data_IF_398408222935
#
_entry.id   IF_398408222935
#
_cell.length_a   1.000
_cell.length_b   1.000
_cell.length_c   1.000
_cell.angle_alpha   90.00
_cell.angle_beta   90.00
_cell.angle_gamma   90.00
#
_symmetry.space_group_name_H-M   'P 1'
#
loop_
_entity.id
_entity.type
_entity.pdbx_description
1 polymer ?
#
# COMPACT_ATOMS: atom_id res chain seq x y z
N UNK A 1 8.30 13.77 7.22
CA UNK A 1 6.87 13.47 7.91
C UNK A 1 6.66 11.98 7.75
N UNK A 2 6.39 11.53 8.30
CA UNK A 2 6.68 9.49 7.96
C UNK A 2 6.18 8.84 9.36
N UNK A 3 5.77 7.77 8.90
CA UNK A 3 4.73 7.26 10.18
C UNK A 3 6.22 6.37 11.29
N UNK A 4 7.26 5.78 10.60
CA UNK A 4 8.51 5.40 11.69
C UNK A 4 7.91 3.69 11.40
N UNK A 5 7.10 3.52 10.72
CA UNK A 5 6.83 1.97 10.51
C UNK A 5 7.35 1.83 9.39
N UNK A 6 7.84 0.53 9.30
CA UNK A 6 8.43 -0.72 7.75
C UNK A 6 7.46 -1.63 7.47
N UNK A 7 6.90 -1.39 6.37
CA UNK A 7 6.31 -3.16 5.51
C UNK A 7 6.86 -3.20 4.15
N UNK A 8 6.46 -4.64 4.30
CA UNK A 8 7.29 -5.21 2.99
C UNK A 8 5.80 -5.28 1.45
N UNK A 9 6.36 -5.08 0.32
CA UNK A 9 5.53 -5.30 -0.86
C UNK A 9 4.56 -6.51 -0.64
N UNK A 10 5.01 -7.73 -0.16
CA UNK A 10 4.57 -8.77 0.49
C UNK A 10 3.43 -8.30 1.46
N UNK A 11 3.69 -7.94 2.87
CA UNK A 11 2.55 -7.56 3.53
C UNK A 11 1.80 -7.09 2.79
N UNK A 12 1.76 -5.94 2.22
CA UNK A 12 0.60 -4.84 1.37
C UNK A 12 -0.30 -5.56 0.50
N UNK A 13 0.64 -6.90 -0.25
CA UNK A 13 -0.33 -7.89 -1.32
C UNK A 13 -1.40 -8.97 0.12
N UNK A 14 -0.69 -9.25 1.27
CA UNK A 14 -1.33 -10.17 2.71
C UNK A 14 -2.67 -9.21 2.94
N UNK A 15 -2.37 -7.73 3.10
CA UNK A 15 -3.51 -7.51 4.01
C UNK A 15 -4.61 -7.19 2.77
N UNK A 16 -4.19 -6.67 1.79
CA UNK A 16 -5.17 -5.90 0.79
C UNK A 16 -6.05 -7.53 0.53
N UNK A 17 -5.57 -8.23 0.15
CA UNK A 17 -5.80 -9.89 -0.63
C UNK A 17 -6.88 -10.31 0.51
N UNK A 18 -6.34 -10.06 2.14
CA UNK A 18 -7.74 -10.56 3.21
C UNK A 18 -8.50 -9.58 2.96
N UNK A 19 -8.66 -8.24 3.21
CA UNK A 19 -10.36 -7.61 3.00
C UNK A 19 -10.99 -8.42 1.75
N UNK A 20 -10.96 -8.77 0.89
CA UNK A 20 -11.86 -9.72 -0.23
C UNK A 20 -11.87 -11.23 -0.05
N UNK A 21 -11.10 -11.61 1.23
CA UNK A 21 -11.25 -12.86 1.12
C UNK A 21 -10.36 -14.01 0.12
N UNK A 22 -9.44 -13.50 0.05
CA UNK A 22 -8.59 -14.27 -1.24
C UNK A 22 -7.34 -14.55 -0.90
N UNK A 23 -6.59 -15.50 -0.95
CA UNK A 23 -4.73 -15.50 -0.81
C UNK A 23 -4.25 -15.12 -1.88
N UNK A 24 -3.66 -13.82 -1.60
CA UNK A 24 -2.55 -12.86 -2.61
C UNK A 24 -1.89 -14.17 -3.56
N UNK A 25 -1.44 -15.52 -3.49
CA UNK A 25 -0.31 -16.39 -3.69
C UNK A 25 -1.06 -17.14 -5.20
N UNK A 26 -2.46 -16.68 -4.99
CA UNK A 26 -2.85 -17.56 -6.36
C UNK A 26 -3.33 -16.24 -6.94
N UNK A 27 -3.10 -15.23 -7.26
CA UNK A 27 -3.04 -14.17 -7.84
C UNK A 27 -1.88 -13.23 -8.18
N UNK A 28 -0.79 -13.11 -6.95
CA UNK A 28 0.32 -12.42 -7.69
C UNK A 28 1.75 -13.29 -8.35
N UNK A 29 2.15 -12.89 -8.98
CA UNK A 29 3.44 -13.55 -9.95
C UNK A 29 4.33 -12.29 -9.85
N UNK A 30 5.74 -12.50 -9.86
CA UNK A 30 7.19 -11.76 -9.83
C UNK A 30 7.24 -11.93 -11.60
N UNK A 31 7.47 -10.44 -11.66
CA UNK A 31 7.92 -10.37 -13.27
C UNK A 31 8.99 -9.40 -13.58
N UNK A 32 10.27 -9.92 -14.46
CA UNK A 32 11.72 -9.60 -14.05
C UNK A 32 11.75 -8.14 -15.04
N UNK A 33 9.85 -7.66 -16.23
CA UNK A 33 10.31 -6.69 -16.44
C UNK A 33 10.17 -5.39 -15.50
N UNK A 34 9.65 -5.42 -14.35
CA UNK A 34 9.21 -4.52 -12.91
C UNK A 34 10.16 -4.69 -12.29
N UNK A 35 11.22 -5.59 -12.29
CA UNK A 35 12.74 -5.69 -11.56
C UNK A 35 13.77 -4.37 -11.75
N UNK A 36 14.40 -3.49 -10.81
CA UNK A 36 15.03 -2.24 -10.70
C UNK A 36 16.84 -3.20 -10.45
N UNK A 37 17.66 -2.44 -11.77
CA UNK A 37 18.61 -2.91 -11.38
C UNK A 37 19.64 -2.49 -10.51
N UNK A 38 19.28 -1.44 -9.79
CA UNK A 38 19.27 -0.32 -8.45
C UNK A 38 18.09 -0.25 -7.71
N UNK A 39 17.96 -1.23 -6.55
CA UNK A 39 16.63 -1.19 -5.69
C UNK A 39 17.17 -0.41 -4.67
N UNK A 40 16.06 0.01 -3.75
CA UNK A 40 16.28 0.80 -2.30
C UNK A 40 15.98 -0.35 -1.76
N UNK A 41 16.55 -1.37 -1.12
CA UNK A 41 16.01 -2.03 0.03
C UNK A 41 15.12 -1.53 0.99
N UNK A 42 15.21 -0.31 1.55
CA UNK A 42 14.20 -0.09 3.06
C UNK A 42 14.52 1.79 2.72
N UNK A 43 12.94 2.01 3.36
CA UNK A 43 13.08 3.28 3.32
C UNK A 43 12.35 3.79 4.48
N UNK A 44 12.51 4.11 5.62
CA UNK A 44 11.92 4.01 7.07
C UNK A 44 12.74 5.88 7.20
N UNK A 45 11.40 6.55 7.49
CA UNK A 45 11.60 8.03 7.81
C UNK A 45 11.23 8.04 9.17
N UNK A 46 12.12 8.91 10.25
CA UNK A 46 12.30 9.33 11.64
C UNK A 46 10.78 10.42 11.57
N UNK A 47 9.59 9.86 12.61
CA UNK A 47 9.24 11.14 12.75
C UNK A 47 9.15 11.89 14.23
N UNK A 48 10.53 11.98 14.72
CA UNK A 48 10.83 12.37 16.25
C UNK A 48 10.31 13.75 16.08
N UNK A 49 10.96 14.55 15.13
CA UNK A 49 11.02 16.02 14.81
C UNK A 49 9.50 16.80 14.49
N UNK A 50 8.63 15.98 14.12
CA UNK A 50 7.76 16.13 13.69
C UNK A 50 6.53 15.83 14.80
N UNK A 51 6.85 15.31 15.64
CA UNK A 51 5.92 14.71 17.13
C UNK A 51 6.70 16.28 17.86
N UNK A 52 7.68 15.99 18.05
CA UNK A 52 8.11 17.45 19.12
C UNK A 52 7.69 18.71 18.56
N UNK A 53 8.33 19.19 17.62
CA UNK A 53 7.92 20.29 16.85
C UNK A 53 6.57 20.78 16.60
N UNK A 54 5.70 19.99 16.25
CA UNK A 54 4.17 20.29 15.62
C UNK A 54 3.27 19.32 16.35
N UNK A 55 3.77 18.64 17.07
CA UNK A 55 2.76 17.81 17.61
C UNK A 55 1.90 16.75 16.87
N UNK A 56 2.46 16.93 16.01
CA UNK A 56 2.08 15.58 14.80
C UNK A 56 1.88 14.23 15.25
N UNK A 57 1.10 13.46 14.96
CA UNK A 57 1.05 11.28 15.00
C UNK A 57 0.27 11.31 13.59
N UNK A 58 0.63 10.16 13.03
CA UNK A 58 -0.33 9.57 12.19
C UNK A 58 -1.62 9.13 12.46
N UNK A 59 -2.43 9.54 12.00
CA UNK A 59 -4.09 8.98 12.33
C UNK A 59 -4.46 8.07 11.91
N UNK A 60 -3.90 7.68 11.05
CA UNK A 60 -3.80 6.56 9.72
C UNK A 60 -3.00 5.35 9.53
N UNK A 61 -3.51 4.40 10.63
CA UNK A 61 -2.35 2.54 9.98
C UNK A 61 -1.76 2.25 8.59
N UNK A 62 -0.87 1.40 8.48
CA UNK A 62 -0.84 0.92 7.54
C UNK A 62 -2.13 0.50 7.30
N UNK A 63 -2.60 -0.84 7.95
CA UNK A 63 -3.99 -1.37 8.01
C UNK A 63 -5.47 -0.92 7.08
N UNK A 64 -5.12 0.06 8.05
CA UNK A 64 -6.27 1.53 7.53
C UNK A 64 -6.03 2.11 6.50
N UNK A 65 -4.83 2.00 5.83
CA UNK A 65 -5.00 2.85 4.38
C UNK A 65 -5.22 1.87 3.64
N UNK A 66 -5.13 1.16 3.46
CA UNK A 66 -4.71 -0.55 2.60
C UNK A 66 -6.11 -0.56 2.57
N UNK A 67 -6.68 -0.72 4.11
CA UNK A 67 -8.19 -0.85 3.59
C UNK A 67 -9.05 -0.01 3.36
N UNK A 68 -8.73 1.54 2.94
CA UNK A 68 -9.63 2.92 2.45
C UNK A 68 -9.25 2.66 0.98
N UNK A 69 -7.93 2.08 0.60
CA UNK A 69 -7.74 1.86 -0.79
C UNK A 69 -8.46 0.84 -1.45
N UNK A 70 -8.63 -0.14 -0.99
CA UNK A 70 -9.45 -1.23 -1.35
C UNK A 70 -11.00 -1.20 -1.61
N UNK A 71 -11.45 -0.55 -0.22
CA UNK A 71 -13.07 0.05 -0.53
C UNK A 71 -13.21 1.14 -1.39
N UNK A 72 -12.10 1.74 -2.29
CA UNK A 72 -12.13 2.87 -2.66
C UNK A 72 -12.32 2.26 -4.22
N UNK A 73 -11.70 1.11 -4.04
CA UNK A 73 -10.94 0.46 -5.92
C UNK A 73 -12.75 -0.41 -5.87
N UNK A 74 -13.21 -0.98 -5.16
CA UNK A 74 -14.05 -1.18 -4.63
C UNK A 74 -15.68 -1.11 -5.14
N UNK A 75 -15.37 0.46 -4.64
CA UNK A 75 -16.52 1.37 -4.88
C UNK A 75 -16.51 1.51 -6.07
N UNK A 76 -15.46 2.06 -7.02
CA UNK A 76 -14.90 2.74 -8.65
C UNK A 76 -15.21 1.08 -9.07
N UNK A 77 -15.34 -0.11 -8.58
CA UNK A 77 -15.40 -1.30 -9.84
C UNK A 77 -17.35 -1.17 -9.82
N UNK A 78 -17.75 -0.98 -8.48
CA UNK A 78 -19.15 -1.05 -8.71
C UNK A 78 -20.27 -0.52 -9.42
N UNK A 79 -19.48 0.97 -10.02
CA UNK A 79 -19.72 2.34 -10.44
C UNK A 79 -19.44 1.99 -11.58
N UNK A 80 -18.68 0.78 -12.07
CA UNK A 80 -18.15 1.18 -13.33
C UNK A 80 -17.23 2.25 -14.21
N UNK A 81 -16.90 2.64 -13.12
CA UNK A 81 -16.01 4.24 -13.24
C UNK A 81 -14.64 3.63 -13.56
N UNK A 82 -14.15 4.12 -14.60
CA UNK A 82 -12.32 3.49 -15.12
C UNK A 82 -11.52 4.00 -13.45
N UNK A 83 -11.55 2.46 -13.65
CA UNK A 83 -10.09 2.87 -12.28
C UNK A 83 -8.65 3.44 -13.22
N UNK A 84 -8.35 4.62 -13.09
CA UNK A 84 -7.29 4.63 -14.40
C UNK A 84 -6.15 4.80 -14.45
N UNK A 85 -5.67 3.71 -13.75
CA UNK A 85 -4.30 3.11 -13.28
C UNK A 85 -4.86 1.97 -13.72
N UNK A 86 -5.59 0.76 -14.35
CA UNK A 86 -5.66 -0.59 -14.54
C UNK A 86 -5.96 -1.05 -16.10
N UNK A 87 -5.18 0.46 -16.66
CA UNK A 87 -4.88 0.29 -17.99
C UNK A 87 -3.25 -0.48 -18.25
N UNK A 88 -3.10 -1.53 -18.16
CA UNK A 88 -2.04 -2.46 -18.64
C UNK A 88 -2.58 -3.41 -19.43
N UNK A 89 -2.63 -2.68 -20.92
CA UNK A 89 -2.69 -3.52 -21.99
C UNK A 89 -1.36 -3.66 -23.05
#
# INVERSE_FOLDING_TARGET
IATGETHSVQEFCEEAFRFVDLDWREYVVQDERFMRPAEVDMLVGDPTKAGETLGWEPSVTFGDLVRLMVEADIEALKRNARVPHLDYA
#
